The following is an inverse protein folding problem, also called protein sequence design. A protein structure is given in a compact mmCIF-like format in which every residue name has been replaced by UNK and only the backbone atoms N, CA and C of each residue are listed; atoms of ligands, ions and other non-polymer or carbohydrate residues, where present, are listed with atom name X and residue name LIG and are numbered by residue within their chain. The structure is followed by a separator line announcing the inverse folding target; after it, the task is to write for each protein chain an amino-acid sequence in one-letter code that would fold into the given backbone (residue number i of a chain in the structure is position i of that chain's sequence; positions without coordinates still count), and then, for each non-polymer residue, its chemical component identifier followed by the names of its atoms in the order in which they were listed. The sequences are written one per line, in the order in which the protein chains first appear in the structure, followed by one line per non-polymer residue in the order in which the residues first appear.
data_IF_733956142006
#
_entry.id   IF_733956142006
#
_cell.length_a   1.000
_cell.length_b   1.000
_cell.length_c   1.000
_cell.angle_alpha   90.00
_cell.angle_beta   90.00
_cell.angle_gamma   90.00
#
_symmetry.space_group_name_H-M   'P 1'
#
loop_
_entity.id
_entity.type
_entity.pdbx_description
1 polymer ?
#
# COMPACT_ATOMS: atom_id res chain seq x y z
N UNK A 1 52.88 -30.55 -1.37
CA UNK A 1 52.35 -29.17 -1.78
C UNK A 1 50.71 -29.51 -1.50
N UNK A 2 50.64 -28.35 -0.75
CA UNK A 2 49.87 -28.07 0.01
C UNK A 2 48.68 -27.31 -0.84
N UNK A 3 47.21 -27.42 -0.79
CA UNK A 3 46.08 -26.97 -1.28
C UNK A 3 45.17 -26.73 -0.32
N UNK A 4 45.17 -25.98 0.87
CA UNK A 4 44.02 -25.77 1.76
C UNK A 4 43.08 -24.69 0.86
N UNK A 5 41.95 -25.38 0.42
CA UNK A 5 40.76 -24.28 -0.04
C UNK A 5 39.63 -24.40 0.81
N UNK A 6 39.75 -23.51 1.59
CA UNK A 6 38.51 -23.13 2.52
C UNK A 6 36.94 -22.79 2.16
N UNK A 7 36.60 -23.81 2.16
CA UNK A 7 35.21 -24.09 2.18
C UNK A 7 34.33 -22.90 2.97
N UNK A 8 34.05 -22.00 2.42
CA UNK A 8 32.97 -20.62 3.12
C UNK A 8 32.11 -21.37 3.15
N UNK A 9 31.63 -22.25 3.32
CA UNK A 9 30.04 -22.68 3.78
C UNK A 9 28.97 -21.54 4.06
N UNK A 10 28.26 -21.04 2.81
CA UNK A 10 26.89 -20.27 2.86
C UNK A 10 26.21 -21.02 4.33
N UNK A 11 25.64 -20.50 5.28
CA UNK A 11 24.86 -21.18 6.47
C UNK A 11 23.38 -21.57 5.51
N UNK A 12 23.05 -23.16 6.05
CA UNK A 12 22.08 -23.13 5.55
C UNK A 12 20.81 -22.37 5.72
N UNK A 13 20.26 -21.88 4.53
CA UNK A 13 19.15 -20.81 5.03
C UNK A 13 18.12 -21.53 5.92
N UNK A 14 17.53 -21.55 6.54
CA UNK A 14 16.64 -22.36 7.39
C UNK A 14 15.05 -21.50 6.80
N UNK A 15 14.85 -21.96 5.48
CA UNK A 15 13.63 -22.15 5.05
C UNK A 15 12.70 -22.59 5.89
N UNK A 16 11.80 -21.86 6.72
CA UNK A 16 10.77 -22.16 7.59
C UNK A 16 9.75 -22.71 6.70
N UNK A 17 9.24 -23.98 7.09
CA UNK A 17 8.13 -24.54 6.47
C UNK A 17 6.92 -24.00 6.14
N UNK A 18 6.84 -23.30 5.34
CA UNK A 18 5.28 -22.52 5.09
C UNK A 18 4.36 -22.83 3.78
N UNK A 19 3.76 -23.52 4.50
CA UNK A 19 2.57 -24.71 4.00
C UNK A 19 1.91 -24.03 2.89
N UNK A 20 1.95 -25.36 1.48
CA UNK A 20 1.14 -25.19 0.44
C UNK A 20 0.60 -24.09 -0.24
N UNK A 21 -0.08 -22.94 0.95
CA UNK A 21 -0.86 -21.85 0.17
C UNK A 21 0.12 -21.20 -0.14
N UNK A 22 0.49 -20.94 -1.50
CA UNK A 22 1.41 -19.69 -1.87
C UNK A 22 1.39 -18.54 -2.21
N UNK A 23 2.32 -17.41 -1.64
CA UNK A 23 2.95 -16.68 -1.52
C UNK A 23 2.50 -15.95 -3.28
N UNK A 24 2.53 -17.08 -3.92
CA UNK A 24 3.00 -16.35 -5.49
C UNK A 24 1.54 -15.93 -6.53
N UNK A 25 0.91 -16.23 -5.38
CA UNK A 25 -1.02 -15.65 -5.98
C UNK A 25 -0.95 -14.06 -6.47
N UNK A 26 0.13 -13.13 -5.74
CA UNK A 26 -0.03 -11.56 -5.35
C UNK A 26 1.65 -11.50 -5.87
N UNK A 27 1.90 -10.68 -7.10
CA UNK A 27 3.66 -11.02 -7.18
C UNK A 27 3.98 -9.86 -6.37
N UNK A 28 3.93 -9.80 -4.67
CA UNK A 28 4.69 -8.98 -4.49
C UNK A 28 5.45 -9.31 -2.99
N UNK A 29 7.23 -9.52 -2.99
CA UNK A 29 7.25 -9.87 -2.28
C UNK A 29 7.76 -9.09 -1.38
N UNK A 30 7.13 -9.01 0.14
CA UNK A 30 6.66 -8.03 1.01
C UNK A 30 7.78 -9.02 2.36
N UNK A 31 8.76 -8.25 3.08
CA UNK A 31 9.23 -7.88 4.18
C UNK A 31 8.31 -7.42 5.25
N UNK A 32 7.67 -7.94 6.27
CA UNK A 32 7.44 -7.19 7.18
C UNK A 32 7.69 -5.92 7.26
N UNK A 33 7.58 -5.02 7.08
CA UNK A 33 8.14 -3.29 7.59
C UNK A 33 7.61 -2.99 8.71
N UNK A 34 8.76 -2.02 9.42
CA UNK A 34 8.50 -1.50 10.72
C UNK A 34 6.97 -0.81 10.89
N UNK A 35 6.57 -0.24 12.05
CA UNK A 35 6.00 0.09 12.05
C UNK A 35 5.84 1.90 11.54
N UNK A 36 6.77 2.11 11.58
CA UNK A 36 7.78 3.65 11.22
C UNK A 36 7.69 3.68 10.10
N UNK A 37 7.90 2.69 9.61
CA UNK A 37 8.09 2.39 7.57
C UNK A 37 6.84 2.54 6.90
N UNK A 38 5.79 1.99 7.52
CA UNK A 38 4.73 1.54 7.02
C UNK A 38 4.17 2.97 6.83
N UNK A 39 3.88 4.05 7.83
CA UNK A 39 3.88 5.21 8.33
C UNK A 39 4.21 5.95 7.03
N UNK A 40 5.61 5.94 6.64
CA UNK A 40 6.42 6.67 5.92
C UNK A 40 6.29 6.10 4.64
N UNK A 41 5.86 5.23 4.33
CA UNK A 41 5.12 4.92 2.69
C UNK A 41 3.49 5.40 2.75
N UNK A 42 2.57 5.10 3.65
CA UNK A 42 1.40 5.85 3.73
C UNK A 42 1.70 7.40 3.40
N UNK A 43 2.30 7.64 3.90
CA UNK A 43 3.20 9.23 3.57
C UNK A 43 2.90 9.22 2.30
N UNK A 44 4.23 8.87 1.73
CA UNK A 44 4.48 8.59 0.27
C UNK A 44 3.40 8.53 -0.81
N UNK A 45 2.60 7.29 -0.43
CA UNK A 45 1.27 7.34 -1.29
C UNK A 45 0.42 8.02 -1.03
N UNK A 46 0.35 9.18 -0.20
CA UNK A 46 -0.33 10.19 0.03
C UNK A 46 -0.22 11.13 -0.74
N UNK A 47 1.50 11.47 -1.09
CA UNK A 47 2.18 12.65 -1.75
C UNK A 47 1.45 11.97 -3.57
N UNK A 48 1.48 10.90 -3.73
CA UNK A 48 1.64 10.04 -4.92
C UNK A 48 -0.01 9.72 -5.23
N UNK A 49 -0.89 9.92 -4.64
CA UNK A 49 -2.61 9.94 -4.71
C UNK A 49 -2.32 11.84 -5.54
N UNK A 50 -1.83 12.72 -4.47
CA UNK A 50 -1.84 14.44 -4.79
C UNK A 50 -1.21 14.27 -6.49
N UNK A 51 -0.32 13.55 -6.38
CA UNK A 51 0.74 13.95 -7.96
C UNK A 51 -0.31 13.13 -9.10
N UNK A 52 -0.82 12.55 -8.85
CA UNK A 52 -2.11 11.92 -10.08
C UNK A 52 -3.12 12.76 -10.54
N UNK A 53 -3.44 13.99 -10.18
CA UNK A 53 -4.35 14.97 -10.37
C UNK A 53 -3.94 14.55 -12.33
N UNK A 54 -3.19 15.31 -12.53
CA UNK A 54 -2.53 15.83 -14.01
C UNK A 54 -3.05 14.39 -14.76
N UNK A 55 -3.08 13.34 -14.56
CA UNK A 55 -2.98 12.20 -15.16
C UNK A 55 -4.78 12.12 -15.46
N UNK A 56 -5.71 12.33 -14.02
CA UNK A 56 -6.91 11.95 -14.39
C UNK A 56 -7.40 13.51 -15.84
N UNK A 57 -6.40 14.88 -15.42
CA UNK A 57 -7.02 15.64 -16.33
C UNK A 57 -6.89 15.40 -17.59
N UNK A 58 -5.91 14.58 -17.93
CA UNK A 58 -5.47 14.81 -19.67
C UNK A 58 -6.23 12.79 -19.71
N UNK A 59 -6.97 12.69 -18.79
CA UNK A 59 -7.65 11.19 -18.88
C UNK A 59 -6.63 9.69 -19.47
N UNK A 60 -5.36 9.81 -18.73
CA UNK A 60 -4.79 8.80 -18.89
C UNK A 60 -4.63 7.09 -18.24
N UNK A 61 -6.26 7.16 -18.26
CA UNK A 61 -7.24 5.77 -17.42
C UNK A 61 -6.21 4.82 -17.31
N UNK A 62 -5.52 4.32 -18.49
CA UNK A 62 -4.49 2.84 -18.22
C UNK A 62 -3.29 3.18 -16.99
N UNK A 63 -3.17 4.39 -16.99
CA UNK A 63 -2.05 4.64 -16.12
C UNK A 63 -2.73 4.42 -14.88
N UNK A 64 -3.40 5.88 -14.70
CA UNK A 64 -4.38 5.49 -13.46
C UNK A 64 -4.27 4.36 -12.43
N UNK A 65 -4.93 3.56 -13.48
CA UNK A 65 -5.38 2.24 -12.80
C UNK A 65 -4.17 1.09 -12.63
N UNK A 66 -3.30 1.37 -13.32
CA UNK A 66 -1.90 0.55 -12.67
C UNK A 66 -1.57 1.35 -11.58
N UNK A 67 -1.27 2.99 -11.35
CA UNK A 67 -0.56 3.27 -10.25
C UNK A 67 -1.45 2.80 -9.20
N UNK A 68 -2.83 3.36 -8.83
CA UNK A 68 -4.00 3.45 -8.00
C UNK A 68 -3.67 1.42 -7.50
N UNK A 69 -3.58 0.85 -8.08
CA UNK A 69 -3.03 -0.63 -7.84
C UNK A 69 -2.57 -1.26 -7.61
N UNK A 70 -1.23 -0.42 -7.68
CA UNK A 70 0.11 -0.58 -7.14
C UNK A 70 0.36 0.29 -5.78
N UNK A 71 -0.30 1.26 -5.49
CA UNK A 71 -0.66 1.36 -4.20
C UNK A 71 -1.39 1.05 -3.35
N UNK A 72 -2.87 0.58 -3.71
CA UNK A 72 -3.44 -0.50 -3.09
C UNK A 72 -2.81 -1.54 -2.27
N UNK A 73 -2.10 -2.36 -3.44
CA UNK A 73 -1.30 -3.78 -2.69
C UNK A 73 -0.76 -3.79 -1.90
N UNK A 74 0.02 -2.90 -0.93
CA UNK A 74 0.29 -3.10 0.04
C UNK A 74 -0.14 -2.17 1.48
N UNK A 75 -0.91 -1.24 0.82
CA UNK A 75 -2.08 -0.35 1.83
C UNK A 75 -3.13 -0.85 2.84
N UNK A 76 -3.29 -1.97 2.78
CA UNK A 76 -3.95 -2.82 4.18
C UNK A 76 -2.78 -3.76 4.97
N UNK A 77 -1.77 -3.89 4.75
CA UNK A 77 -1.02 -4.46 5.53
C UNK A 77 0.03 -2.82 5.67
N UNK A 78 -0.03 -2.09 5.73
CA UNK A 78 0.45 -0.65 5.82
C UNK A 78 -0.33 -0.08 6.67
N UNK A 79 -1.48 0.05 7.03
CA UNK A 79 -2.50 0.58 7.66
C UNK A 79 -2.44 -0.43 9.30
N UNK A 80 -2.43 -1.80 9.21
CA UNK A 80 -2.30 -2.64 10.28
C UNK A 80 -0.73 -2.17 11.26
N UNK A 81 -0.24 -2.37 10.13
CA UNK A 81 1.11 -1.83 10.64
C UNK A 81 1.20 -1.01 11.74
N UNK A 82 0.89 0.43 10.68
CA UNK A 82 0.99 1.48 11.15
C UNK A 82 0.28 2.16 12.58
N UNK A 83 -1.22 0.87 12.86
CA UNK A 83 -1.64 1.21 14.02
C UNK A 83 -1.17 1.15 15.11
N UNK A 84 0.18 0.03 15.17
CA UNK A 84 0.72 -0.22 16.61
C UNK A 84 1.67 1.04 16.64
N UNK A 85 1.82 1.74 16.08
CA UNK A 85 2.09 3.10 16.41
C UNK A 85 1.07 4.00 17.36
N UNK A 86 -0.11 3.99 17.40
CA UNK A 86 -0.99 4.68 18.05
C UNK A 86 -1.29 4.45 19.47
N UNK A 87 -1.55 5.49 20.29
CA UNK A 87 -2.05 4.70 21.71
C UNK A 87 -3.46 4.39 21.44
N UNK A 88 -4.08 3.31 22.07
CA UNK A 88 -5.27 2.16 22.58
C UNK A 88 -6.79 3.81 22.06
N UNK A 89 -6.81 4.90 22.90
CA UNK A 89 -7.61 5.92 22.77
C UNK A 89 -7.92 6.05 21.04
N UNK A 90 -7.06 6.41 20.49
CA UNK A 90 -6.84 6.92 19.27
C UNK A 90 -7.30 5.33 18.31
N UNK A 91 -7.12 4.27 18.53
CA UNK A 91 -7.06 3.43 17.32
C UNK A 91 -8.85 3.19 16.33
N UNK A 92 -9.25 3.63 17.15
CA UNK A 92 -11.42 3.33 16.89
C UNK A 92 -11.37 4.20 15.69
N UNK A 93 -10.61 5.61 15.79
CA UNK A 93 -10.86 6.58 14.99
C UNK A 93 -9.70 6.47 13.94
N UNK A 94 -8.70 5.64 13.73
CA UNK A 94 -8.02 5.21 12.82
C UNK A 94 -8.53 4.39 11.74
N UNK A 95 -9.24 3.55 12.53
CA UNK A 95 -9.61 1.94 11.99
C UNK A 95 -10.73 2.84 11.09
N UNK A 96 -11.80 3.58 11.62
CA UNK A 96 -12.68 4.25 10.96
C UNK A 96 -12.44 5.05 9.76
N UNK A 97 -11.31 6.08 9.95
CA UNK A 97 -10.76 6.94 8.78
C UNK A 97 -9.39 5.53 7.25
N UNK A 98 -8.80 4.58 8.09
CA UNK A 98 -8.43 3.57 7.17
C UNK A 98 -9.63 2.82 6.36
N UNK A 99 -10.85 2.48 7.09
CA UNK A 99 -12.12 1.63 6.57
C UNK A 99 -12.81 2.59 5.26
N UNK A 100 -12.89 4.05 5.78
CA UNK A 100 -13.36 5.01 4.90
C UNK A 100 -12.11 5.22 3.48
N UNK A 101 -10.95 5.19 3.96
CA UNK A 101 -9.87 4.98 2.88
C UNK A 101 -10.21 4.29 1.80
N UNK A 102 -9.94 3.02 2.65
CA UNK A 102 -9.81 1.93 1.53
C UNK A 102 -11.44 1.53 0.58
N UNK A 103 -12.67 1.95 1.30
CA UNK A 103 -13.81 1.84 0.44
C UNK A 103 -13.55 3.05 -1.09
N UNK A 104 -13.06 4.13 0.02
CA UNK A 104 -12.89 5.48 -1.21
C UNK A 104 -11.87 4.72 -2.98
N UNK A 105 -11.28 4.48 -2.22
CA UNK A 105 -9.62 3.76 -2.97
C UNK A 105 -10.42 2.89 -3.39
N UNK A 106 -11.58 1.66 -3.59
CA UNK A 106 -11.68 0.78 -3.89
C UNK A 106 -12.82 1.17 -5.10
N UNK A 107 -13.61 2.48 -4.82
CA UNK A 107 -15.09 2.83 -5.82
C UNK A 107 -13.56 3.55 -7.09
N UNK A 108 -12.73 4.40 -6.61
CA UNK A 108 -12.08 4.87 -7.53
C UNK A 108 -10.77 4.23 -8.42
N UNK A 109 -10.87 2.85 -8.73
CA UNK A 109 -10.70 1.88 -9.30
C UNK A 109 -11.83 1.63 -10.14
N UNK A 110 -12.83 1.22 -9.12
CA UNK A 110 -14.09 1.00 -10.11
C UNK A 110 -14.42 1.60 -10.96
N UNK A 111 -14.74 3.33 -10.69
CA UNK A 111 -14.95 4.84 -12.01
C UNK A 111 -14.36 4.32 -13.21
N UNK A 112 -12.45 4.57 -12.67
CA UNK A 112 -11.67 4.66 -13.83
C UNK A 112 -11.33 3.85 -14.47
N UNK A 113 -12.11 2.32 -13.90
CA UNK A 113 -12.12 1.14 -15.08
C UNK A 113 -13.36 1.33 -16.35
N UNK A 114 -14.21 1.96 -15.42
CA UNK A 114 -15.50 2.44 -16.44
C UNK A 114 -15.62 3.34 -17.38
N UNK A 115 -14.28 4.02 -17.11
CA UNK A 115 -13.94 5.76 -17.57
C UNK A 115 -15.33 6.64 -17.01
N UNK A 116 -15.72 6.92 -16.42
CA UNK A 116 -16.82 7.52 -15.78
C UNK A 116 -16.15 8.58 -15.11
N UNK A 117 -15.92 9.82 -16.10
CA UNK A 117 -15.18 10.65 -15.95
C UNK A 117 -15.43 11.58 -14.47
N UNK A 118 -16.98 12.20 -14.35
CA UNK A 118 -17.03 12.51 -13.28
C UNK A 118 -17.17 12.20 -12.13
N UNK A 119 -17.39 10.75 -11.50
CA UNK A 119 -17.47 9.89 -11.15
C UNK A 119 -16.10 9.75 -10.20
N UNK A 120 -14.89 9.43 -11.00
CA UNK A 120 -13.97 9.31 -11.71
C UNK A 120 -13.62 10.78 -10.79
N UNK A 121 -13.55 11.49 -10.90
CA UNK A 121 -13.46 12.89 -10.04
C UNK A 121 -13.40 12.76 -9.12
N UNK A 122 -14.84 12.77 -8.81
CA UNK A 122 -15.51 13.01 -7.40
C UNK A 122 -15.04 12.00 -6.40
N UNK A 123 -14.53 10.72 -6.71
CA UNK A 123 -14.00 9.81 -5.50
C UNK A 123 -12.79 10.06 -5.49
N UNK A 124 -11.87 10.55 -6.77
CA UNK A 124 -10.66 11.09 -6.39
C UNK A 124 -10.05 12.12 -5.42
N UNK A 125 -11.23 13.23 -5.41
CA UNK A 125 -10.96 14.02 -4.56
C UNK A 125 -11.59 13.63 -2.96
N UNK A 126 -12.46 12.82 -2.77
CA UNK A 126 -13.06 11.89 -1.27
C UNK A 126 -11.85 10.71 -1.10
N UNK A 127 -10.93 10.14 -2.10
CA UNK A 127 -10.20 9.16 -1.79
C UNK A 127 -9.11 10.59 -1.16
N UNK A 128 -8.49 11.76 -1.69
CA UNK A 128 -7.64 12.55 -0.85
C UNK A 128 -7.96 13.23 0.25
N UNK A 129 -9.49 13.33 0.06
CA UNK A 129 -9.66 13.85 1.57
C UNK A 129 -9.09 13.11 2.71
N UNK A 130 -9.34 11.47 2.59
CA UNK A 130 -9.92 10.28 3.26
C UNK A 130 -8.17 9.93 3.89
N UNK A 131 -7.34 9.88 3.12
CA UNK A 131 -5.72 9.80 2.85
C UNK A 131 -4.96 11.16 4.11
N UNK A 132 -5.47 12.37 3.66
CA UNK A 132 -4.71 13.11 4.38
C UNK A 132 -5.42 13.42 5.56
N UNK A 133 -6.83 13.02 5.83
CA UNK A 133 -7.32 12.75 7.67
C UNK A 133 -6.53 11.59 8.22
N UNK A 134 -6.31 10.42 7.56
CA UNK A 134 -5.69 9.41 7.99
C UNK A 134 -4.41 9.87 8.01
N UNK A 135 -3.50 10.68 7.38
CA UNK A 135 -2.07 10.95 7.63
C UNK A 135 -2.25 12.00 8.79
N UNK A 136 -3.35 13.20 8.86
CA UNK A 136 -3.15 13.20 9.78
C UNK A 136 -3.66 13.16 11.70
N UNK A 137 -3.65 11.61 11.43
CA UNK A 137 -3.67 11.09 12.37
C UNK A 137 -2.62 10.07 13.17
N UNK A 138 -1.54 10.08 12.51
CA UNK A 138 -0.35 9.19 12.41
C UNK A 138 0.80 9.75 12.12
#
# INVERSE_FOLDING_TARGET
MAVLGLQHGTPPVLAQNWGTRSFIKERFFEPGLSPEDAVARIRQTAEGLHSIRYMLETMAWRYIIFYIRLKQAYLSQDLKNAMNTLPEGRRQDYVKAANELVDNMMELDYYVRTPKVYESYLYYEKTLKSIDALVSLL
#
